data_IF_047897156196
#
_entry.id   IF_047897156196
#
_cell.length_a   1.000
_cell.length_b   1.000
_cell.length_c   1.000
_cell.angle_alpha   90.00
_cell.angle_beta   90.00
_cell.angle_gamma   90.00
#
_symmetry.space_group_name_H-M   'P 1'
#
loop_
_entity.id
_entity.type
_entity.pdbx_description
1 polymer ?
#
# COMPACT_ATOMS: atom_id res chain seq x y z
N UNK A 1 0.99 24.64 -7.95
CA UNK A 1 0.80 23.94 -7.35
C UNK A 1 1.60 22.99 -7.82
N UNK A 2 2.43 22.40 -7.19
CA UNK A 2 3.95 21.27 -6.65
C UNK A 2 3.62 20.62 -6.90
N UNK A 3 3.99 19.69 -7.95
CA UNK A 3 3.80 18.43 -8.42
C UNK A 3 4.96 17.45 -7.28
N UNK A 4 4.65 17.10 -6.10
CA UNK A 4 5.37 16.18 -5.49
C UNK A 4 5.87 14.62 -6.10
N UNK A 5 6.58 14.65 -6.99
CA UNK A 5 6.53 13.23 -7.60
C UNK A 5 6.74 11.91 -6.64
N UNK A 6 6.06 11.10 -6.81
CA UNK A 6 5.45 9.73 -6.02
C UNK A 6 4.24 9.94 -5.11
N UNK A 7 3.82 10.94 -4.14
CA UNK A 7 2.90 10.52 -3.50
C UNK A 7 1.88 10.85 -4.01
N UNK A 8 0.72 10.15 -3.58
CA UNK A 8 -0.27 10.07 -3.70
C UNK A 8 -1.02 11.30 -2.97
N UNK A 9 -1.78 11.97 -3.53
CA UNK A 9 -2.14 12.74 -2.57
C UNK A 9 -3.36 12.28 -1.79
N UNK A 10 -3.59 12.96 -0.82
CA UNK A 10 -4.50 12.18 0.74
C UNK A 10 -5.83 12.95 0.29
N UNK A 11 -7.02 12.48 0.12
CA UNK A 11 -7.85 12.93 1.11
C UNK A 11 -7.72 12.80 2.18
N UNK A 12 -8.74 14.50 2.48
CA UNK A 12 -8.84 14.60 3.98
C UNK A 12 -9.71 13.40 5.00
N UNK A 13 -8.80 13.17 5.99
CA UNK A 13 -9.21 12.03 6.70
C UNK A 13 -9.37 12.56 8.21
N UNK A 14 -9.82 13.40 8.75
CA UNK A 14 -10.24 13.72 9.74
C UNK A 14 -9.83 14.90 10.30
N UNK A 15 -10.05 15.46 11.54
CA UNK A 15 -9.70 16.20 13.03
C UNK A 15 -8.85 15.36 14.03
N UNK A 16 -8.21 16.07 14.30
CA UNK A 16 -7.35 15.51 15.78
C UNK A 16 -8.10 16.28 17.02
N UNK A 17 -7.79 15.88 18.01
CA UNK A 17 -8.35 16.03 19.35
C UNK A 17 -8.10 17.49 19.74
N UNK A 18 -7.26 18.41 18.85
CA UNK A 18 -7.47 19.75 18.63
C UNK A 18 -8.33 20.28 17.33
N UNK A 19 -8.98 19.80 17.10
CA UNK A 19 -9.88 20.25 15.71
C UNK A 19 -9.34 20.68 14.36
N UNK A 20 -7.80 20.57 14.31
CA UNK A 20 -6.80 20.91 13.35
C UNK A 20 -6.95 19.07 12.24
N UNK A 21 -7.21 19.63 11.28
CA UNK A 21 -7.82 19.03 9.63
C UNK A 21 -6.10 17.92 9.86
N UNK A 22 -6.79 16.65 9.43
CA UNK A 22 -5.21 16.36 9.20
C UNK A 22 -5.28 15.07 8.01
N UNK A 23 -4.28 14.84 7.40
CA UNK A 23 -4.44 14.12 6.02
C UNK A 23 -3.18 13.07 6.04
N UNK A 24 -3.38 12.17 5.47
CA UNK A 24 -2.20 10.94 5.56
C UNK A 24 -1.54 10.32 3.98
N UNK A 25 -0.78 11.17 4.07
CA UNK A 25 0.20 11.20 2.93
C UNK A 25 0.63 9.56 2.83
N UNK A 26 1.07 9.09 1.34
CA UNK A 26 1.03 7.69 0.60
C UNK A 26 2.58 8.53 -0.29
N UNK A 27 3.12 7.15 0.36
CA UNK A 27 4.39 7.32 -0.21
C UNK A 27 4.82 6.30 -1.28
N UNK A 28 4.78 6.47 -2.74
CA UNK A 28 4.86 5.36 -4.12
C UNK A 28 5.96 4.61 -3.53
N UNK A 29 6.28 3.79 -3.72
CA UNK A 29 7.00 2.87 -3.40
C UNK A 29 7.78 2.36 -4.70
N UNK A 30 7.61 3.22 -6.20
CA UNK A 30 8.44 2.81 -7.31
C UNK A 30 7.80 1.56 -8.20
N UNK A 31 7.22 0.86 -7.46
CA UNK A 31 6.37 -0.56 -8.20
C UNK A 31 5.07 -0.47 -8.79
N UNK A 32 4.62 -1.33 -9.80
CA UNK A 32 3.14 -1.21 -10.33
C UNK A 32 3.22 -2.50 -9.97
N UNK A 33 2.03 -3.11 -9.88
CA UNK A 33 1.23 -4.26 -9.80
C UNK A 33 1.03 -4.94 -11.40
N UNK A 34 0.70 -6.25 -10.73
CA UNK A 34 0.70 -7.16 -12.52
C UNK A 34 -0.65 -6.28 -13.81
N UNK A 35 -1.35 -5.29 -13.04
CA UNK A 35 -2.48 -4.75 -13.82
C UNK A 35 -1.89 -3.35 -14.16
N UNK A 36 -0.59 -3.07 -13.79
CA UNK A 36 0.49 -1.58 -14.53
C UNK A 36 -0.61 0.03 -13.49
N UNK A 37 -0.83 -0.43 -12.03
CA UNK A 37 -1.28 0.29 -11.02
C UNK A 37 -0.38 0.33 -9.66
N UNK A 38 -0.08 1.76 -10.11
CA UNK A 38 1.33 2.30 -8.78
C UNK A 38 0.81 1.60 -7.32
N UNK A 39 1.95 0.90 -6.36
CA UNK A 39 1.86 0.35 -5.27
C UNK A 39 2.16 1.30 -4.12
N UNK A 40 1.41 1.72 -3.14
CA UNK A 40 1.93 3.04 -2.38
C UNK A 40 1.98 1.96 -1.08
N UNK A 41 2.51 3.07 -0.54
CA UNK A 41 2.42 2.58 1.69
C UNK A 41 0.78 2.67 2.09
N UNK A 42 0.50 1.85 2.82
CA UNK A 42 -1.26 1.14 2.78
C UNK A 42 -1.86 0.54 1.92
N UNK A 43 -1.06 0.34 1.13
CA UNK A 43 -1.48 -0.44 0.07
C UNK A 43 -1.88 -1.97 0.26
N UNK A 44 -2.89 -2.87 0.04
CA UNK A 44 -3.07 -4.30 0.34
C UNK A 44 -3.06 -4.80 -1.17
N UNK A 45 -1.84 -5.73 -0.89
CA UNK A 45 -1.40 -7.00 -2.29
C UNK A 45 -1.71 -8.04 -1.78
N UNK A 46 -2.31 -8.74 -2.64
CA UNK A 46 -2.37 -10.27 -3.13
C UNK A 46 -0.98 -10.76 -4.10
N UNK A 47 -0.94 -12.33 -3.73
CA UNK A 47 0.06 -12.65 -4.48
C UNK A 47 -0.88 -13.83 -5.92
N UNK A 48 -0.30 -13.98 -6.88
CA UNK A 48 -1.22 -14.79 -8.09
C UNK A 48 -0.80 -15.91 -7.59
N UNK A 49 -0.31 -16.40 -6.29
CA UNK A 49 0.01 -17.96 -6.26
C UNK A 49 -0.70 -18.35 -4.81
N UNK A 50 -1.43 -17.61 -3.85
CA UNK A 50 -1.81 -17.47 -2.81
C UNK A 50 -1.04 -17.98 -1.56
N UNK A 51 0.36 -17.75 -1.91
CA UNK A 51 1.20 -17.91 -0.62
C UNK A 51 1.04 -17.22 0.39
N UNK A 52 0.32 -15.83 0.48
CA UNK A 52 -0.66 -14.65 1.41
C UNK A 52 -1.99 -15.47 1.01
N UNK A 53 -2.79 -16.27 1.85
CA UNK A 53 -4.02 -16.59 2.17
C UNK A 53 -5.01 -14.85 2.25
N UNK A 54 -4.36 -14.27 2.72
CA UNK A 54 -4.63 -12.80 3.07
C UNK A 54 -3.74 -11.94 2.21
N UNK A 55 -4.86 -10.73 2.17
CA UNK A 55 -4.18 -9.29 1.88
C UNK A 55 -3.01 -8.79 2.27
N UNK A 56 -1.99 -8.73 1.87
CA UNK A 56 -0.73 -8.47 2.94
C UNK A 56 -0.53 -6.88 2.48
N UNK A 57 -0.34 -6.02 3.91
CA UNK A 57 -0.31 -4.29 3.95
C UNK A 57 1.25 -3.75 3.05
N UNK A 58 1.46 -3.09 2.83
CA UNK A 58 2.61 -2.47 2.36
C UNK A 58 2.60 -1.30 3.20
N UNK A 59 3.50 -1.84 4.31
CA UNK A 59 3.84 -0.77 5.42
C UNK A 59 5.18 0.36 5.01
N UNK A 60 6.19 -0.15 4.79
CA UNK A 60 7.18 0.58 4.48
C UNK A 60 8.21 0.14 2.98
N UNK A 61 8.44 1.15 1.70
CA UNK A 61 8.92 0.88 0.81
C UNK A 61 10.30 0.11 1.28
N UNK A 62 11.04 0.54 1.81
CA UNK A 62 12.07 -0.14 1.82
C UNK A 62 12.38 -1.80 2.28
N UNK A 63 11.34 -2.36 3.27
CA UNK A 63 11.41 -3.72 3.42
C UNK A 63 10.38 -4.22 2.76
N UNK A 64 9.21 -3.57 1.69
CA UNK A 64 8.73 -4.34 0.57
C UNK A 64 9.90 -4.59 -0.37
N UNK A 65 10.90 -3.82 -0.39
CA UNK A 65 12.09 -3.76 -1.60
C UNK A 65 12.97 -4.91 -1.28
N UNK A 66 13.08 -5.08 -0.10
CA UNK A 66 13.85 -6.23 0.13
C UNK A 66 13.48 -7.44 0.06
N UNK A 67 11.88 -7.74 -0.21
CA UNK A 67 11.49 -9.28 -0.19
C UNK A 67 11.16 -9.48 -1.72
N UNK A 68 11.74 -8.38 -2.72
CA UNK A 68 12.17 -8.51 -4.03
C UNK A 68 13.45 -9.46 -4.04
N UNK A 69 14.51 -8.62 -3.08
CA UNK A 69 15.48 -8.83 -3.76
C UNK A 69 16.07 -10.26 -3.08
N UNK A 70 15.20 -10.76 -1.34
CA UNK A 70 15.52 -11.78 -0.42
C UNK A 70 14.86 -12.80 -1.39
N UNK A 71 13.11 -12.96 -1.67
CA UNK A 71 12.37 -14.18 -1.66
C UNK A 71 12.45 -13.76 -3.53
N UNK A 72 12.95 -13.16 -4.11
CA UNK A 72 12.84 -13.60 -5.30
C UNK A 72 11.13 -13.24 -5.69
N UNK A 73 10.20 -12.34 -5.35
CA UNK A 73 9.25 -12.12 -5.90
C UNK A 73 8.97 -11.65 -6.87
N UNK A 74 8.42 -11.26 -8.23
CA UNK A 74 8.18 -10.74 -8.98
C UNK A 74 6.99 -9.80 -9.35
N UNK A 75 7.04 -8.65 -9.68
CA UNK A 75 6.06 -7.71 -9.78
C UNK A 75 4.72 -8.35 -10.39
N UNK A 76 5.32 -8.63 -11.37
CA UNK A 76 3.85 -9.58 -12.31
C UNK A 76 2.98 -10.32 -11.23
N UNK A 77 3.31 -10.78 -10.32
CA UNK A 77 2.30 -11.77 -9.88
C UNK A 77 1.58 -11.34 -8.33
N UNK A 78 1.86 -9.58 -8.79
CA UNK A 78 1.48 -8.55 -7.01
C UNK A 78 0.14 -8.16 -7.88
N UNK A 79 -0.77 -8.02 -7.06
CA UNK A 79 -2.23 -7.44 -7.33
C UNK A 79 -2.41 -6.36 -6.25
N UNK A 80 -2.59 -5.29 -6.37
CA UNK A 80 -3.57 -4.06 -5.38
C UNK A 80 -4.95 -4.16 -5.09
N UNK A 81 -5.27 -4.95 -4.54
CA UNK A 81 -6.53 -5.37 -3.89
C UNK A 81 -7.75 -4.65 -2.98
N UNK A 82 -6.71 -3.26 -2.68
CA UNK A 82 -7.84 -2.30 -1.48
C UNK A 82 -6.30 -1.52 -0.73
N UNK A 83 -6.70 -0.62 0.06
CA UNK A 83 -5.74 -0.03 0.93
C UNK A 83 -6.51 -0.29 2.42
N UNK A 84 -5.93 0.36 3.48
CA UNK A 84 -6.33 0.15 4.97
C UNK A 84 -7.01 1.17 5.44
N UNK A 85 -7.52 2.49 4.15
CA UNK A 85 -8.31 3.36 4.76
C UNK A 85 -9.70 3.30 4.33
N UNK A 86 -9.64 2.78 3.36
CA UNK A 86 -10.60 2.12 2.41
C UNK A 86 -11.26 1.00 2.40
N UNK A 87 -10.76 -0.53 2.72
CA UNK A 87 -10.90 -1.22 2.58
C UNK A 87 -10.57 -1.93 3.99
N UNK A 88 -10.43 -0.99 5.77
CA UNK A 88 -10.13 -2.49 6.44
C UNK A 88 -10.59 -3.76 6.44
N UNK A 89 -11.43 -4.02 6.23
CA UNK A 89 -12.11 -5.50 5.91
C UNK A 89 -11.74 -6.55 5.55
N UNK A 90 -10.73 -5.76 4.50
CA UNK A 90 -9.39 -6.66 3.87
C UNK A 90 -8.14 -7.34 4.61
N UNK A 91 -8.25 -6.38 6.01
CA UNK A 91 -7.62 -6.87 6.97
C UNK A 91 -8.02 -7.90 7.73
N UNK A 92 -6.98 -9.10 7.73
CA UNK A 92 -7.50 -10.34 9.15
C UNK A 92 -6.44 -10.04 9.85
N UNK A 93 -7.34 -9.77 11.31
CA UNK A 93 -6.21 -10.02 12.73
C UNK A 93 -5.42 -11.56 12.93
N UNK A 94 -4.34 -11.65 12.66
CA UNK A 94 -3.70 -12.28 13.38
C UNK A 94 -3.77 -12.63 14.87
N UNK A 95 -4.78 -13.19 15.39
CA UNK A 95 -5.01 -13.81 16.16
C UNK A 95 -3.55 -14.90 16.98
#
# INVERSE_FOLDING_TARGET
>A
MVWLLGVRFPEYKGKDFTGTAYVVLQQFTGLKDKNGKEIYEGDIIVDSFNHCEKGKVVENTAEFWWDFIEYGLDQAELEVIGNIYENPELIKEEI
#
